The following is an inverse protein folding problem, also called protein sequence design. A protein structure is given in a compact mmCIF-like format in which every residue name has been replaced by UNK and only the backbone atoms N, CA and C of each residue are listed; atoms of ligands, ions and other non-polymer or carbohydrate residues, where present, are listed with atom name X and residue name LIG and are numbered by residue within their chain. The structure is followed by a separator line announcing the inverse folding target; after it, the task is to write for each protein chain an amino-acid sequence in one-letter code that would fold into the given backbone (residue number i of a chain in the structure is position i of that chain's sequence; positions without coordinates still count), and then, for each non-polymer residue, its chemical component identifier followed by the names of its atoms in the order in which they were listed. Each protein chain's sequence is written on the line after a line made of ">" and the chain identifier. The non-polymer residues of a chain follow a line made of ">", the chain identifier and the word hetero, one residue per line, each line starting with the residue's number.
data_IF_849573349011
#
_entry.id   IF_849573349011
#
_cell.length_a   1.000
_cell.length_b   1.000
_cell.length_c   1.000
_cell.angle_alpha   90.00
_cell.angle_beta   90.00
_cell.angle_gamma   90.00
#
_symmetry.space_group_name_H-M   'P 1'
#
loop_
_entity.id
_entity.type
_entity.pdbx_description
1 polymer ?
#
# COMPACT_ATOMS: atom_id res chain seq x y z
N UNK A 1 -0.35 12.21 -0.62
CA UNK A 1 -0.20 13.22 -2.30
C UNK A 1 -1.09 14.00 -1.69
N UNK A 2 -1.84 15.07 -1.22
CA UNK A 2 -2.67 16.25 -1.29
C UNK A 2 -2.12 17.39 -1.39
N UNK A 3 -0.47 17.50 -0.85
CA UNK A 3 -0.16 19.02 -1.00
C UNK A 3 0.13 19.02 -2.48
N UNK A 4 1.06 18.30 -2.88
CA UNK A 4 1.34 18.28 -4.31
C UNK A 4 0.24 18.35 -5.46
N UNK A 5 -0.42 17.85 -5.22
CA UNK A 5 -2.31 17.59 -5.89
C UNK A 5 -2.96 18.44 -5.60
N UNK A 6 -3.21 19.45 -4.84
CA UNK A 6 -3.59 20.52 -4.28
C UNK A 6 -3.28 21.74 -4.85
N UNK A 7 -1.60 22.00 -4.63
CA UNK A 7 -0.71 22.76 -5.39
C UNK A 7 -0.69 22.97 -6.75
N UNK A 8 -0.51 21.61 -7.51
CA UNK A 8 -1.26 22.00 -9.11
C UNK A 8 -2.35 22.07 -9.55
N UNK A 9 -3.51 22.04 -8.34
CA UNK A 9 -4.30 22.43 -9.21
C UNK A 9 -4.77 23.86 -8.75
N UNK A 10 -4.43 24.47 -7.71
CA UNK A 10 -4.28 25.77 -7.41
C UNK A 10 -3.68 26.87 -8.64
N UNK A 11 -2.71 26.27 -8.99
CA UNK A 11 -1.85 26.65 -10.23
C UNK A 11 -2.69 26.58 -11.48
N UNK A 12 -3.55 25.91 -11.40
CA UNK A 12 -4.12 25.44 -12.71
C UNK A 12 -3.51 24.62 -13.88
N UNK A 13 -2.94 23.88 -13.07
CA UNK A 13 -1.95 23.04 -14.28
C UNK A 13 -2.60 21.24 -14.43
N UNK A 14 -2.75 20.79 -15.54
CA UNK A 14 -3.04 19.53 -15.93
C UNK A 14 -2.34 18.52 -15.52
N UNK A 15 -2.90 17.45 -15.28
CA UNK A 15 -1.80 16.24 -15.18
C UNK A 15 -1.19 15.91 -16.31
N UNK A 16 -1.51 16.09 -17.96
CA UNK A 16 -0.57 15.66 -18.65
C UNK A 16 0.75 16.85 -18.83
N UNK A 17 0.19 18.27 -18.49
CA UNK A 17 1.56 19.07 -18.15
C UNK A 17 2.60 18.46 -17.20
N UNK A 18 2.54 18.46 -16.10
CA UNK A 18 3.14 17.56 -15.43
C UNK A 18 3.71 16.40 -15.46
N UNK A 19 2.60 15.22 -16.43
CA UNK A 19 3.63 14.57 -16.88
C UNK A 19 5.05 14.46 -17.98
N UNK A 20 4.72 15.84 -18.58
CA UNK A 20 5.58 16.17 -19.27
C UNK A 20 6.80 16.30 -18.95
N UNK A 21 6.72 17.48 -17.90
CA UNK A 21 7.55 17.89 -17.11
C UNK A 21 8.62 16.51 -16.12
N UNK A 22 8.36 15.50 -16.28
CA UNK A 22 8.79 13.78 -15.40
C UNK A 22 8.73 13.14 -16.63
N UNK A 23 8.94 13.44 -18.10
CA UNK A 23 8.77 12.81 -19.18
C UNK A 23 8.07 11.73 -18.89
N UNK A 24 6.84 11.32 -18.51
CA UNK A 24 6.46 10.10 -18.04
C UNK A 24 4.92 10.24 -18.84
N UNK A 25 4.17 9.27 -18.79
CA UNK A 25 2.87 9.16 -18.94
C UNK A 25 1.63 10.22 -18.33
N UNK A 26 0.59 10.27 -18.88
CA UNK A 26 -0.63 10.91 -18.12
C UNK A 26 -1.37 9.93 -16.55
N UNK A 27 -1.08 8.77 -16.61
CA UNK A 27 -1.92 7.46 -16.35
C UNK A 27 -0.75 7.12 -14.83
N UNK A 28 0.32 7.49 -15.46
CA UNK A 28 1.36 6.81 -14.59
C UNK A 28 1.78 8.25 -13.66
N UNK A 29 1.89 9.57 -13.94
CA UNK A 29 1.45 10.54 -13.25
C UNK A 29 0.61 10.75 -12.43
N UNK A 30 -0.58 10.33 -12.87
CA UNK A 30 -2.45 10.21 -11.95
C UNK A 30 -1.88 9.14 -10.62
N UNK A 31 -1.34 8.09 -11.62
CA UNK A 31 -1.21 6.65 -10.02
C UNK A 31 -0.04 7.52 -9.04
N UNK A 32 1.19 8.25 -9.66
CA UNK A 32 1.78 8.92 -8.85
C UNK A 32 1.22 9.86 -7.54
N UNK A 33 0.39 10.79 -8.50
CA UNK A 33 -0.33 12.13 -7.80
C UNK A 33 -1.48 11.41 -6.80
N UNK A 34 -1.96 10.12 -7.41
CA UNK A 34 -2.76 9.19 -6.32
C UNK A 34 -2.13 8.18 -5.06
N UNK A 35 -0.94 8.46 -5.10
CA UNK A 35 0.11 7.64 -4.34
C UNK A 35 0.24 6.54 -4.06
N UNK A 36 -0.12 5.98 -5.41
CA UNK A 36 -0.11 4.16 -5.98
C UNK A 36 1.72 4.00 -6.30
N UNK A 37 2.09 5.07 -7.27
CA UNK A 37 3.95 4.71 -7.34
C UNK A 37 4.18 5.78 -6.92
N UNK A 38 5.66 5.46 -6.46
CA UNK A 38 6.85 6.30 -5.36
C UNK A 38 7.20 7.18 -7.05
N UNK A 39 7.41 8.28 -6.39
CA UNK A 39 8.02 10.02 -7.30
C UNK A 39 9.36 9.42 -6.53
N UNK A 40 10.76 9.42 -7.96
CA UNK A 40 11.83 9.68 -7.70
C UNK A 40 12.09 10.73 -6.57
N UNK A 41 13.74 11.01 -6.30
CA UNK A 41 14.06 12.23 -6.28
C UNK A 41 14.37 13.11 -6.90
N UNK A 42 14.74 13.17 -8.30
CA UNK A 42 15.13 13.81 -9.28
C UNK A 42 13.51 14.14 -10.23
N UNK A 43 12.78 13.40 -10.18
CA UNK A 43 11.31 13.96 -10.47
C UNK A 43 10.49 14.75 -9.48
N UNK A 44 10.85 14.58 -8.00
CA UNK A 44 10.56 15.36 -7.13
C UNK A 44 11.37 17.31 -7.44
N UNK A 45 12.47 17.39 -7.79
CA UNK A 45 13.15 18.27 -7.63
C UNK A 45 12.51 18.62 -9.20
N UNK A 46 12.40 18.50 -10.37
CA UNK A 46 11.47 18.95 -11.77
C UNK A 46 10.20 19.41 -11.37
N UNK A 47 9.25 18.64 -10.72
CA UNK A 47 8.02 19.12 -9.48
C UNK A 47 8.14 20.34 -9.31
N UNK A 48 9.36 20.77 -7.73
CA UNK A 48 9.05 21.63 -7.56
C UNK A 48 9.32 22.92 -8.00
N UNK A 49 10.54 22.50 -9.38
CA UNK A 49 10.88 24.00 -10.05
C UNK A 49 9.59 24.15 -10.93
N UNK A 50 9.34 23.37 -11.67
CA UNK A 50 7.84 23.55 -12.27
C UNK A 50 7.02 24.37 -11.65
N UNK A 51 6.46 23.91 -10.06
CA UNK A 51 5.75 24.35 -9.25
C UNK A 51 6.32 25.85 -8.03
N UNK A 52 7.38 26.39 -8.86
CA UNK A 52 7.97 27.17 -7.97
C UNK A 52 8.53 27.34 -6.45
N UNK A 53 8.66 26.04 -5.90
CA UNK A 53 8.31 25.78 -4.78
C UNK A 53 9.67 24.79 -4.48
N UNK A 54 10.04 25.04 -2.85
CA UNK A 54 11.42 24.09 -2.46
C UNK A 54 10.43 22.65 -2.26
N UNK A 55 11.60 21.82 -2.32
CA UNK A 55 10.71 19.81 -2.64
C UNK A 55 9.80 20.21 -1.40
N UNK A 56 10.63 20.03 -0.36
CA UNK A 56 10.28 20.27 1.08
C UNK A 56 8.46 20.32 1.52
N UNK A 57 8.01 21.29 0.74
CA UNK A 57 6.34 21.75 0.48
C UNK A 57 5.79 21.04 -0.22
N UNK A 58 6.41 20.02 -1.28
CA UNK A 58 5.05 19.26 -1.72
C UNK A 58 5.89 17.63 -1.63
N UNK A 59 6.90 17.65 -1.04
CA UNK A 59 6.96 16.09 -0.69
C UNK A 59 6.52 15.90 0.92
N UNK A 60 5.64 14.61 0.61
CA UNK A 60 5.11 14.43 2.14
C UNK A 60 5.78 13.17 3.03
N UNK A 61 6.39 13.27 3.99
CA UNK A 61 7.11 12.21 4.73
C UNK A 61 6.27 11.07 4.75
N UNK A 62 6.48 9.51 4.05
CA UNK A 62 5.66 8.34 4.18
C UNK A 62 6.06 8.16 5.55
N UNK A 63 5.17 7.38 5.76
CA UNK A 63 5.51 6.16 6.89
C UNK A 63 5.84 4.94 5.93
N UNK A 64 7.13 4.36 5.49
CA UNK A 64 7.40 3.14 4.36
C UNK A 64 6.15 2.50 4.52
N UNK A 65 4.80 2.69 3.23
CA UNK A 65 3.74 1.81 3.13
C UNK A 65 4.63 0.88 2.23
N UNK A 66 5.10 -0.52 2.30
CA UNK A 66 5.75 -1.51 1.56
C UNK A 66 4.48 -1.84 0.27
N UNK A 67 4.92 -1.45 -0.84
CA UNK A 67 3.98 -1.61 -1.84
C UNK A 67 3.96 -3.00 -2.12
N UNK A 68 3.61 -3.93 -2.03
CA UNK A 68 3.14 -5.37 -2.26
C UNK A 68 2.96 -5.29 -4.32
N UNK A 69 4.00 -4.95 -4.39
CA UNK A 69 3.77 -5.44 -6.11
C UNK A 69 3.34 -6.31 -6.29
N UNK A 70 2.12 -6.99 -6.26
CA UNK A 70 1.61 -8.46 -6.85
C UNK A 70 2.13 -9.21 -8.26
N UNK A 71 2.41 -7.61 -8.88
CA UNK A 71 2.38 -8.17 -10.71
C UNK A 71 4.64 -8.32 -10.53
N UNK A 72 5.15 -8.87 -10.19
CA UNK A 72 6.32 -9.46 -10.43
C UNK A 72 6.53 -11.15 -10.66
N UNK A 73 6.00 -10.76 -12.15
CA UNK A 73 6.80 -11.41 -13.00
C UNK A 73 8.25 -11.69 -13.73
N UNK A 74 8.93 -10.91 -13.04
CA UNK A 74 10.78 -10.65 -13.12
C UNK A 74 11.16 -11.67 -11.77
N UNK A 75 11.39 -13.29 -12.91
CA UNK A 75 12.92 -13.87 -11.86
C UNK A 75 14.10 -12.83 -12.44
N UNK A 76 14.43 -12.13 -11.39
CA UNK A 76 16.17 -12.03 -11.35
C UNK A 76 16.37 -12.05 -9.93
N UNK A 77 17.56 -13.10 -9.56
CA UNK A 77 17.84 -13.57 -8.21
C UNK A 77 19.12 -12.56 -8.27
N UNK A 78 19.78 -11.61 -7.25
CA UNK A 78 20.88 -11.08 -6.77
C UNK A 78 20.57 -10.55 -5.64
N UNK A 79 21.47 -11.17 -4.99
CA UNK A 79 22.02 -10.60 -3.64
C UNK A 79 21.27 -9.88 -2.36
N UNK A 80 21.44 -10.88 -1.46
CA UNK A 80 21.72 -10.66 -0.30
C UNK A 80 21.68 -8.94 0.35
N UNK A 81 20.60 -8.98 1.68
CA UNK A 81 20.61 -8.56 2.33
C UNK A 81 19.59 -8.74 3.78
N UNK A 82 19.42 -9.51 4.55
CA UNK A 82 19.17 -9.65 5.78
C UNK A 82 17.66 -9.88 5.91
N UNK A 83 17.14 -10.98 5.93
CA UNK A 83 15.83 -11.77 5.96
C UNK A 83 15.73 -12.02 7.19
N UNK A 84 15.58 -10.96 8.80
CA UNK A 84 15.31 -11.10 9.95
C UNK A 84 13.73 -10.23 9.27
N UNK A 85 13.11 -9.74 8.28
CA UNK A 85 11.73 -8.93 8.97
C UNK A 85 11.08 -9.51 9.84
N UNK A 86 11.21 -9.65 10.84
CA UNK A 86 10.21 -9.70 12.19
C UNK A 86 8.58 -8.44 12.25
N UNK A 87 7.94 -9.65 11.31
CA UNK A 87 6.56 -8.93 11.14
C UNK A 87 6.17 -9.11 12.84
N UNK A 88 6.08 -7.71 13.33
CA UNK A 88 5.50 -7.94 14.50
C UNK A 88 3.98 -7.55 14.03
N UNK A 89 2.92 -9.00 14.70
CA UNK A 89 1.80 -9.14 13.76
C UNK A 89 0.80 -8.48 15.29
N UNK A 90 0.03 -7.52 14.90
CA UNK A 90 -0.46 -6.70 15.89
C UNK A 90 -1.66 -7.76 17.10
N UNK A 91 -0.86 -7.69 18.74
CA UNK A 91 -1.62 -8.88 19.61
C UNK A 91 -3.25 -8.76 19.00
N UNK A 92 -3.30 -7.60 19.22
CA UNK A 92 -5.23 -7.14 18.71
C UNK A 92 -5.82 -8.60 17.23
N UNK A 93 -4.86 -8.60 16.32
CA UNK A 93 -5.08 -9.47 15.16
C UNK A 93 -5.02 -11.44 16.02
N UNK A 94 -4.03 -11.48 16.88
CA UNK A 94 -3.94 -12.80 17.46
C UNK A 94 -4.72 -12.84 17.99
N UNK A 95 -5.33 -12.38 19.17
CA UNK A 95 -6.43 -12.30 19.73
C UNK A 95 -8.09 -12.57 19.42
N UNK A 96 -8.14 -11.52 18.49
CA UNK A 96 -9.46 -11.91 17.50
C UNK A 96 -9.36 -13.31 16.77
N UNK A 97 -8.32 -13.84 16.25
CA UNK A 97 -7.81 -15.17 15.52
C UNK A 97 -8.10 -16.33 16.79
N UNK A 98 -7.44 -15.90 17.68
CA UNK A 98 -7.64 -17.03 18.93
C UNK A 98 -9.49 -17.34 19.52
N UNK A 99 -10.21 -16.13 19.37
CA UNK A 99 -11.18 -15.88 20.06
C UNK A 99 -12.73 -16.91 18.53
N UNK A 100 -11.77 -16.34 17.34
CA UNK A 100 -12.83 -16.45 16.45
C UNK A 100 -12.35 -18.31 16.11
N UNK A 101 -11.11 -18.78 16.77
CA UNK A 101 -11.07 -20.41 16.84
C UNK A 101 -11.98 -21.28 17.50
N UNK A 102 -11.82 -20.47 19.04
CA UNK A 102 -12.73 -20.68 20.16
C UNK A 102 -14.48 -21.33 19.86
N UNK A 103 -15.08 -20.02 18.77
CA UNK A 103 -16.13 -20.25 18.39
C UNK A 103 -16.34 -21.10 17.39
N UNK A 104 -15.68 -21.68 16.31
CA UNK A 104 -15.15 -22.25 15.41
C UNK A 104 -15.49 -24.02 16.10
N UNK A 105 -14.66 -24.42 16.88
CA UNK A 105 -14.57 -25.59 18.03
C UNK A 105 -15.39 -25.11 18.24
N UNK A 106 -16.07 -24.77 19.19
CA UNK A 106 -17.47 -24.95 20.19
C UNK A 106 -18.84 -25.39 19.17
N UNK A 107 -18.73 -24.64 18.04
CA UNK A 107 -20.05 -25.05 16.89
C UNK A 107 -19.67 -26.15 16.22
N UNK A 108 -18.55 -26.45 16.12
CA UNK A 108 -18.09 -27.90 15.61
C UNK A 108 -18.45 -29.39 16.71
N UNK A 109 -17.93 -28.75 17.56
CA UNK A 109 -18.38 -29.57 19.08
C UNK A 109 -20.21 -30.29 19.15
N UNK A 110 -20.74 -28.95 19.04
CA UNK A 110 -22.25 -28.85 19.19
C UNK A 110 -22.71 -29.95 17.71
N UNK A 111 -22.35 -29.53 16.62
CA UNK A 111 -22.75 -30.33 15.38
C UNK A 111 -22.07 -31.68 15.96
N UNK A 112 -21.06 -32.38 15.94
CA UNK A 112 -20.98 -33.35 15.99
C UNK A 112 -21.55 -34.43 16.99
N UNK A 113 -21.91 -33.64 18.07
CA UNK A 113 -22.86 -34.39 18.99
C UNK A 113 -24.14 -34.41 18.43
N UNK A 114 -24.26 -33.56 17.83
CA UNK A 114 -26.11 -33.52 17.12
C UNK A 114 -25.97 -34.37 15.90
N UNK A 115 -24.98 -34.64 15.40
CA UNK A 115 -24.82 -35.54 14.39
C UNK A 115 -24.85 -37.04 15.15
N UNK A 116 -24.40 -37.15 16.47
CA UNK A 116 -24.23 -38.44 16.84
C UNK A 116 -25.87 -38.66 17.23
N UNK A 117 -26.33 -37.88 18.33
CA UNK A 117 -27.36 -38.90 18.74
C UNK A 117 -28.44 -38.55 17.46
N UNK A 118 -28.43 -37.74 16.10
CA UNK A 118 -29.62 -38.04 14.88
C UNK A 118 -28.88 -39.47 14.44
N UNK A 119 -27.81 -39.76 14.45
CA UNK A 119 -27.48 -41.14 14.23
C UNK A 119 -27.23 -42.58 14.98
N UNK A 120 -27.19 -42.24 16.28
CA UNK A 120 -28.17 -43.06 17.18
C UNK A 120 -29.62 -43.19 17.09
N UNK A 121 -30.37 -42.56 16.76
CA UNK A 121 -31.84 -42.82 16.22
C UNK A 121 -32.11 -43.64 15.34
#
# INVERSE_FOLDING_TARGET
>A
MEKLKNLRKQRGYTQEYMSNIISTDVSNYSRKENDEVRIFDDEWEKLAKALDVPVEEIKEERPSKVVNNDNLTFNDQSANNNFNQYYNIPNSIVENLQSYIKVLEEQVGALKEENKKLKSR
#
